data_IF_090584912342
#
_entry.id   IF_090584912342
#
_cell.length_a   1.000
_cell.length_b   1.000
_cell.length_c   1.000
_cell.angle_alpha   90.00
_cell.angle_beta   90.00
_cell.angle_gamma   90.00
#
_symmetry.space_group_name_H-M   'P 1'
#
loop_
_entity.id
_entity.type
_entity.pdbx_description
1 polymer ?
#
# COMPACT_ATOMS: atom_id res chain seq x y z
N UNK A 1 -77.26 41.10 18.62
CA UNK A 1 -76.72 41.74 17.89
C UNK A 1 -75.24 41.17 17.81
N UNK A 2 -74.95 39.84 17.47
CA UNK A 2 -73.21 39.41 17.88
C UNK A 2 -72.89 39.44 16.33
N UNK A 3 -71.07 39.34 16.49
CA UNK A 3 -70.65 39.83 15.22
C UNK A 3 -69.03 38.94 15.20
N UNK A 4 -68.98 38.55 14.20
CA UNK A 4 -67.97 37.48 13.52
C UNK A 4 -66.93 36.47 14.06
N UNK A 5 -66.48 35.30 13.63
CA UNK A 5 -65.63 34.53 13.18
C UNK A 5 -65.07 35.18 12.27
N UNK A 6 -63.48 34.98 12.37
CA UNK A 6 -62.65 33.61 11.95
C UNK A 6 -61.91 33.14 12.34
N UNK A 7 -61.20 31.78 11.98
CA UNK A 7 -59.99 31.05 11.27
C UNK A 7 -58.43 30.73 12.48
N UNK A 8 -58.31 29.44 11.81
CA UNK A 8 -57.36 29.22 13.16
C UNK A 8 -55.41 29.50 12.81
N UNK A 9 -54.61 30.02 13.45
CA UNK A 9 -53.35 30.09 12.89
C UNK A 9 -52.73 29.03 13.17
N UNK A 10 -52.02 28.33 12.23
CA UNK A 10 -51.00 27.86 11.37
C UNK A 10 -49.72 27.62 13.10
N UNK A 11 -49.63 26.05 12.62
CA UNK A 11 -48.55 25.46 13.89
C UNK A 11 -47.58 25.99 13.78
N UNK A 12 -46.56 26.12 14.67
CA UNK A 12 -44.87 26.09 14.67
C UNK A 12 -44.55 25.04 15.01
N UNK A 13 -43.87 24.31 13.76
CA UNK A 13 -43.11 23.36 13.66
C UNK A 13 -41.67 23.63 14.13
N UNK A 14 -41.69 23.53 15.23
CA UNK A 14 -39.95 23.92 15.96
C UNK A 14 -39.06 23.01 14.92
N UNK A 15 -37.93 23.00 14.07
CA UNK A 15 -37.40 22.36 13.24
C UNK A 15 -35.82 21.72 14.89
N UNK A 16 -35.64 20.70 14.92
CA UNK A 16 -34.74 20.33 15.57
C UNK A 16 -33.20 20.24 14.45
N UNK A 17 -32.99 21.39 14.16
CA UNK A 17 -31.25 21.55 13.25
C UNK A 17 -30.08 20.98 14.24
N UNK A 18 -29.08 20.37 13.90
CA UNK A 18 -27.84 20.25 14.16
C UNK A 18 -27.80 18.96 14.90
N UNK A 19 -27.59 17.83 14.50
CA UNK A 19 -26.49 16.75 14.69
C UNK A 19 -26.11 15.77 13.64
N UNK A 20 -26.52 16.06 12.54
CA UNK A 20 -25.93 15.42 11.68
C UNK A 20 -24.51 15.22 11.09
N UNK A 21 -23.73 15.22 11.75
CA UNK A 21 -22.27 15.33 11.78
C UNK A 21 -22.02 14.16 10.48
N UNK A 22 -21.96 14.80 9.43
CA UNK A 22 -21.46 14.26 8.03
C UNK A 22 -20.30 13.42 8.59
N UNK A 23 -20.33 12.01 8.67
CA UNK A 23 -19.23 11.45 8.88
C UNK A 23 -18.56 10.73 7.51
N UNK A 24 -18.17 11.76 7.37
CA UNK A 24 -17.17 11.29 6.04
C UNK A 24 -16.59 9.65 6.38
N UNK A 25 -16.82 9.20 5.42
CA UNK A 25 -17.12 7.15 5.65
C UNK A 25 -15.14 7.88 5.70
N UNK A 26 -14.55 6.55 6.58
CA UNK A 26 -13.06 7.20 6.54
C UNK A 26 -12.51 6.68 5.02
N UNK A 27 -12.41 7.37 4.48
CA UNK A 27 -11.54 6.82 3.04
C UNK A 27 -10.40 5.91 3.00
N UNK A 28 -11.01 4.60 2.77
CA UNK A 28 -10.31 2.97 2.84
C UNK A 28 -8.95 3.69 2.52
N UNK A 29 -7.73 3.56 3.16
CA UNK A 29 -5.90 3.93 2.66
C UNK A 29 -6.38 2.84 1.65
N UNK A 30 -5.85 3.60 0.19
CA UNK A 30 -5.28 3.24 -1.01
C UNK A 30 -4.56 1.89 -0.91
N UNK A 31 -3.79 1.81 -0.24
CA UNK A 31 -3.02 0.81 -0.20
C UNK A 31 -3.40 -0.27 0.81
N UNK A 32 -4.57 -0.47 1.54
CA UNK A 32 -5.31 -1.10 1.93
C UNK A 32 -5.98 -1.66 0.95
N UNK A 33 -6.70 -0.92 -0.04
CA UNK A 33 -7.77 -1.48 -1.18
C UNK A 33 -6.94 -2.08 -1.90
N UNK A 34 -5.82 -2.00 -2.38
CA UNK A 34 -4.71 -2.42 -3.39
C UNK A 34 -4.23 -3.84 -2.88
N UNK A 35 -3.74 -3.73 -2.07
CA UNK A 35 -3.50 -5.00 -1.09
C UNK A 35 -4.85 -6.01 -1.02
N UNK A 36 -6.20 -5.69 -0.52
CA UNK A 36 -7.17 -6.35 -0.87
C UNK A 36 -7.66 -7.19 -1.94
N UNK A 37 -7.07 -6.58 -3.05
CA UNK A 37 -7.24 -6.64 -4.28
C UNK A 37 -6.44 -8.09 -5.07
N UNK A 38 -5.23 -8.70 -4.20
CA UNK A 38 -4.09 -8.87 -4.32
C UNK A 38 -4.34 -10.78 -4.32
N UNK A 39 -4.12 -11.27 -4.74
CA UNK A 39 -3.96 -13.17 -4.67
C UNK A 39 -2.75 -13.25 -4.38
N UNK A 40 -1.84 -14.11 -3.74
CA UNK A 40 -0.36 -14.62 -3.40
C UNK A 40 -0.15 -15.49 -3.99
N UNK A 41 0.70 -16.28 -4.63
CA UNK A 41 1.27 -17.71 -4.41
C UNK A 41 2.50 -17.87 -4.54
N UNK A 42 3.12 -18.93 -4.30
CA UNK A 42 4.22 -19.01 -3.80
C UNK A 42 4.70 -20.30 -4.57
N UNK A 43 5.41 -20.32 -5.66
CA UNK A 43 6.09 -21.61 -6.36
C UNK A 43 8.02 -21.45 -5.94
N UNK A 44 8.40 -22.84 -6.22
CA UNK A 44 9.79 -22.91 -5.90
C UNK A 44 10.57 -23.28 -7.26
N UNK A 45 11.62 -22.41 -7.96
CA UNK A 45 12.22 -22.85 -9.05
C UNK A 45 13.74 -23.25 -8.68
N UNK A 46 14.49 -24.40 -9.03
CA UNK A 46 15.30 -25.52 -9.19
C UNK A 46 16.67 -25.14 -10.57
N UNK A 47 17.40 -24.03 -10.47
CA UNK A 47 18.12 -24.07 -11.76
C UNK A 47 18.91 -24.95 -11.91
N UNK A 48 19.40 -25.94 -12.42
CA UNK A 48 21.21 -26.43 -12.43
C UNK A 48 21.89 -25.81 -11.96
N UNK A 49 23.07 -25.79 -11.00
CA UNK A 49 23.80 -25.12 -10.41
C UNK A 49 23.43 -23.96 -9.76
N UNK A 50 22.41 -23.46 -9.43
CA UNK A 50 21.71 -22.54 -8.63
C UNK A 50 21.26 -22.92 -7.56
N UNK A 51 21.44 -22.13 -6.48
CA UNK A 51 20.51 -22.16 -5.14
C UNK A 51 19.18 -22.31 -5.49
N UNK A 52 18.21 -22.76 -5.24
CA UNK A 52 16.81 -22.95 -4.40
C UNK A 52 16.39 -21.39 -4.66
N UNK A 53 15.04 -20.57 -5.37
CA UNK A 53 15.05 -19.52 -5.36
C UNK A 53 13.37 -19.99 -4.90
N UNK A 54 12.34 -19.04 -4.37
CA UNK A 54 11.21 -18.67 -4.32
C UNK A 54 10.03 -17.84 -5.29
N UNK A 55 9.45 -17.83 -6.24
CA UNK A 55 8.85 -17.62 -7.07
C UNK A 55 7.77 -17.05 -6.81
N UNK A 56 7.51 -15.70 -6.32
CA UNK A 56 6.70 -14.95 -5.40
C UNK A 56 5.34 -14.44 -6.88
N UNK A 57 4.09 -14.74 -6.97
CA UNK A 57 3.30 -14.74 -7.76
C UNK A 57 2.36 -13.74 -7.33
N UNK A 58 2.19 -12.17 -7.75
CA UNK A 58 1.35 -11.77 -7.13
C UNK A 58 0.01 -11.07 -8.19
N UNK A 59 -1.31 -11.53 -7.86
CA UNK A 59 -2.28 -11.69 -9.07
C UNK A 59 -3.71 -10.80 -8.66
N UNK A 60 -4.13 -9.38 -9.80
CA UNK A 60 -5.03 -9.03 -9.25
C UNK A 60 -6.69 -9.71 -9.42
N UNK A 61 -7.56 -10.03 -8.39
CA UNK A 61 -8.65 -10.63 -8.30
C UNK A 61 -9.58 -10.20 -9.42
N UNK A 62 -9.66 -8.65 -9.75
CA UNK A 62 -10.62 -7.94 -10.78
C UNK A 62 -9.60 -7.58 -11.76
N UNK A 63 -8.89 -8.05 -12.75
CA UNK A 63 -8.13 -7.38 -13.53
C UNK A 63 -9.09 -6.59 -14.34
N UNK A 64 -8.83 -5.29 -14.39
CA UNK A 64 -9.52 -4.23 -14.87
C UNK A 64 -9.27 -4.41 -16.87
N UNK A 65 -10.46 -4.84 -17.61
CA UNK A 65 -10.58 -4.94 -19.11
C UNK A 65 -9.44 -4.19 -19.74
N UNK A 66 -8.83 -3.14 -19.29
CA UNK A 66 -8.11 -2.39 -19.84
C UNK A 66 -6.45 -2.44 -19.50
N UNK A 67 -6.21 -3.58 -18.57
CA UNK A 67 -5.16 -2.97 -18.12
C UNK A 67 -4.44 -4.43 -18.87
N UNK A 68 -2.99 -4.41 -19.29
CA UNK A 68 -2.60 -5.32 -19.53
C UNK A 68 -1.74 -6.86 -18.82
N UNK A 69 -2.35 -7.85 -19.54
CA UNK A 69 -1.72 -8.86 -18.18
C UNK A 69 -0.56 -8.88 -17.52
N UNK A 70 0.72 -8.35 -17.68
CA UNK A 70 1.78 -7.95 -17.16
C UNK A 70 1.38 -7.26 -15.84
N UNK A 71 0.60 -6.40 -16.04
CA UNK A 71 0.12 -5.00 -14.69
C UNK A 71 -1.11 -6.23 -13.90
N UNK A 72 -1.54 -6.63 -14.43
CA UNK A 72 -2.61 -7.49 -13.30
C UNK A 72 -2.12 -8.99 -12.98
N UNK A 73 -0.90 -9.45 -13.41
CA UNK A 73 -0.18 -10.01 -12.49
C UNK A 73 1.46 -9.98 -12.46
N UNK A 74 2.22 -10.28 -11.73
CA UNK A 74 3.26 -10.39 -12.07
C UNK A 74 4.31 -11.38 -10.70
N UNK A 75 5.57 -11.60 -11.31
CA UNK A 75 6.05 -12.77 -10.68
C UNK A 75 7.87 -11.93 -10.24
N UNK A 76 7.77 -12.68 -8.81
CA UNK A 76 9.58 -12.22 -8.24
C UNK A 76 10.14 -13.31 -7.85
N UNK A 77 11.08 -13.91 -8.52
CA UNK A 77 12.16 -14.88 -7.99
C UNK A 77 12.84 -14.02 -7.17
N UNK A 78 13.07 -14.73 -5.79
CA UNK A 78 13.51 -14.39 -4.64
C UNK A 78 14.71 -15.72 -3.94
N UNK A 79 15.73 -14.92 -3.84
CA UNK A 79 16.02 -16.09 -2.56
C UNK A 79 15.64 -16.04 -1.16
N UNK A 80 16.04 -16.82 -0.60
CA UNK A 80 15.45 -17.03 0.73
C UNK A 80 15.69 -15.81 2.45
N UNK A 81 16.96 -15.43 1.83
CA UNK A 81 16.95 -14.20 2.26
C UNK A 81 16.83 -13.01 2.26
N UNK A 82 15.90 -12.95 1.43
CA UNK A 82 14.85 -11.83 1.01
C UNK A 82 13.76 -11.58 2.22
N UNK A 83 13.35 -12.75 2.60
CA UNK A 83 12.26 -13.24 2.94
C UNK A 83 12.67 -12.88 4.66
N UNK A 84 13.99 -13.69 4.81
CA UNK A 84 14.87 -13.14 5.58
C UNK A 84 14.56 -11.88 6.48
N UNK A 85 14.87 -10.85 5.85
CA UNK A 85 14.81 -9.49 5.64
C UNK A 85 13.26 -9.03 5.94
N UNK A 86 12.67 -9.44 5.42
CA UNK A 86 11.71 -9.19 5.21
C UNK A 86 10.86 -9.78 6.76
N UNK A 87 10.97 -10.58 7.34
CA UNK A 87 10.87 -10.91 8.83
C UNK A 87 11.21 -9.74 9.80
N UNK A 88 12.77 -9.62 9.46
CA UNK A 88 13.41 -8.41 10.50
C UNK A 88 13.05 -7.13 10.33
N UNK A 89 12.58 -7.01 9.28
CA UNK A 89 11.93 -5.70 8.74
C UNK A 89 10.56 -5.45 9.72
N UNK A 90 9.34 -6.33 9.28
CA UNK A 90 8.30 -6.49 9.78
C UNK A 90 8.67 -6.73 11.32
N UNK A 91 9.09 -7.43 12.29
CA UNK A 91 9.68 -7.50 13.69
C UNK A 91 9.56 -5.83 14.24
N UNK A 92 10.46 -5.17 13.02
CA UNK A 92 11.34 -4.06 14.04
C UNK A 92 9.97 -3.12 14.03
N UNK A 93 8.94 -2.98 12.95
CA UNK A 93 7.41 -2.31 12.68
C UNK A 93 6.77 -2.31 13.81
N UNK A 94 6.88 -4.14 13.88
CA UNK A 94 5.39 -3.94 15.07
C UNK A 94 5.77 -4.18 16.02
N UNK A 95 6.94 -3.48 16.75
CA UNK A 95 7.05 -2.50 17.71
C UNK A 95 6.72 -3.64 19.04
N UNK A 96 6.97 -4.47 20.07
CA UNK A 96 6.62 -5.57 20.40
C UNK A 96 5.85 -5.00 21.65
N UNK A 97 6.23 -3.63 22.04
CA UNK A 97 5.73 -3.11 23.62
C UNK A 97 4.35 -2.06 22.93
N UNK A 98 3.81 -1.79 21.86
CA UNK A 98 2.56 -1.43 21.14
C UNK A 98 1.58 -1.90 21.76
N UNK A 99 0.81 -1.02 22.44
CA UNK A 99 -0.59 -1.73 22.96
C UNK A 99 -1.68 -1.25 22.09
N UNK A 100 -2.77 -1.86 21.64
CA UNK A 100 -3.60 -1.50 20.77
C UNK A 100 -4.94 -2.23 20.56
N UNK A 101 -5.87 -2.15 20.32
CA UNK A 101 -7.24 -3.40 19.87
C UNK A 101 -6.82 -4.09 18.93
N UNK A 102 -5.96 -3.86 18.02
CA UNK A 102 -5.97 -4.25 16.62
C UNK A 102 -5.01 -5.70 17.07
N UNK A 103 -5.04 -6.71 15.98
CA UNK A 103 -3.89 -7.60 15.95
C UNK A 103 -2.86 -7.64 15.65
N UNK A 104 -2.30 -6.29 16.59
CA UNK A 104 -0.65 -5.94 15.95
C UNK A 104 0.21 -6.90 16.99
N UNK A 105 -0.55 -6.93 18.52
CA UNK A 105 0.69 -8.08 19.20
C UNK A 105 0.97 -9.51 18.57
N UNK A 106 -0.45 -9.49 17.85
CA UNK A 106 -0.58 -11.52 17.63
C UNK A 106 0.31 -11.50 16.57
N UNK A 107 -0.12 -10.44 15.48
CA UNK A 107 0.57 -10.33 14.35
C UNK A 107 2.49 -10.44 14.73
N UNK A 108 2.74 -9.91 15.62
CA UNK A 108 4.28 -9.71 16.19
C UNK A 108 4.66 -11.31 16.49
N UNK A 109 3.48 -11.85 17.15
CA UNK A 109 4.09 -13.13 17.47
C UNK A 109 3.58 -14.62 16.63
N UNK A 110 3.05 -14.41 15.57
CA UNK A 110 2.68 -15.25 14.15
C UNK A 110 4.04 -14.77 13.22
N UNK A 111 4.81 -13.65 13.23
CA UNK A 111 6.01 -13.39 12.11
C UNK A 111 6.75 -13.97 12.88
N UNK A 112 7.06 -13.63 14.56
CA UNK A 112 8.35 -14.61 15.40
C UNK A 112 8.20 -15.75 14.45
N UNK A 113 7.33 -16.60 15.20
CA UNK A 113 7.04 -18.29 15.43
C UNK A 113 6.70 -19.01 13.76
N UNK A 114 6.49 -18.18 13.15
CA UNK A 114 6.01 -19.38 12.13
C UNK A 114 6.62 -18.77 10.64
N UNK A 115 7.31 -17.43 10.99
CA UNK A 115 8.26 -17.53 9.34
C UNK A 115 9.31 -18.37 9.93
N UNK A 116 9.59 -19.19 8.41
CA UNK A 116 10.85 -20.33 8.52
C UNK A 116 12.64 -19.56 8.95
N UNK A 117 13.01 -20.47 9.82
CA UNK A 117 14.39 -19.87 9.93
C UNK A 117 15.22 -20.05 9.04
N UNK A 118 16.74 -19.69 9.18
CA UNK A 118 17.56 -20.14 7.95
C UNK A 118 18.29 -21.36 9.20
N UNK A 119 18.40 -22.06 8.85
CA UNK A 119 18.79 -23.46 9.29
C UNK A 119 20.03 -23.63 8.75
N UNK A 120 21.24 -23.57 9.55
CA UNK A 120 22.17 -23.23 8.97
C UNK A 120 23.55 -25.07 8.54
N UNK A 121 22.39 -25.88 9.20
CA UNK A 121 23.63 -27.20 9.16
C UNK A 121 22.92 -28.29 8.28
N UNK A 122 21.78 -28.57 7.84
CA UNK A 122 21.73 -29.08 6.45
C UNK A 122 21.64 -29.28 5.70
N UNK A 123 21.35 -30.29 4.15
CA UNK A 123 21.55 -29.88 3.09
C UNK A 123 20.29 -29.69 2.61
N UNK A 124 19.98 -29.10 1.41
CA UNK A 124 18.56 -28.31 0.51
C UNK A 124 18.19 -30.21 0.30
N UNK A 125 16.78 -30.55 0.74
CA UNK A 125 16.46 -31.49 0.47
C UNK A 125 14.95 -31.14 0.13
N UNK A 126 14.68 -31.83 -1.09
CA UNK A 126 12.69 -30.61 -1.72
C UNK A 126 11.97 -30.96 -0.56
N UNK A 127 11.52 -31.66 -0.05
CA UNK A 127 10.60 -31.72 0.89
C UNK A 127 10.79 -30.76 2.31
N UNK A 128 12.11 -30.06 2.55
CA UNK A 128 12.29 -29.04 3.36
C UNK A 128 11.53 -27.60 2.71
N UNK A 129 12.31 -27.76 1.39
CA UNK A 129 11.95 -26.85 0.65
C UNK A 129 10.10 -26.29 0.47
N UNK A 130 9.96 -27.62 0.12
CA UNK A 130 8.45 -27.36 0.04
C UNK A 130 7.25 -27.24 1.50
N UNK A 131 7.82 -27.70 2.31
CA UNK A 131 7.66 -26.68 3.93
C UNK A 131 7.51 -25.78 3.93
N UNK A 132 9.39 -25.41 3.44
CA UNK A 132 9.25 -23.57 3.71
C UNK A 132 8.76 -23.02 3.38
N UNK A 133 8.09 -23.78 1.33
CA UNK A 133 7.10 -22.73 0.65
C UNK A 133 5.83 -22.09 1.27
N UNK A 134 5.46 -23.60 1.91
CA UNK A 134 4.07 -23.80 2.44
C UNK A 134 3.98 -22.97 3.46
N UNK A 135 5.08 -22.80 4.15
CA UNK A 135 4.91 -21.86 5.71
C UNK A 135 5.14 -19.82 5.08
N UNK A 136 5.48 -20.08 4.56
CA UNK A 136 5.68 -18.54 3.70
C UNK A 136 4.96 -18.11 3.47
N UNK A 137 4.17 -18.65 2.40
CA UNK A 137 2.90 -18.14 1.89
C UNK A 137 1.80 -18.22 2.98
N UNK A 138 1.62 -18.82 3.90
CA UNK A 138 0.82 -18.92 4.92
C UNK A 138 1.11 -17.98 5.49
N UNK A 139 1.69 -17.52 5.90
CA UNK A 139 2.46 -16.12 6.69
C UNK A 139 2.36 -14.77 6.04
N UNK A 140 2.50 -14.59 4.30
CA UNK A 140 2.60 -13.79 3.84
C UNK A 140 1.19 -13.43 3.60
N UNK A 141 0.16 -14.14 3.34
CA UNK A 141 -1.65 -14.49 3.03
C UNK A 141 -2.03 -13.99 4.37
N UNK A 142 -1.38 -14.71 5.86
CA UNK A 142 -1.61 -14.18 7.11
C UNK A 142 -1.69 -12.93 7.16
N UNK A 143 -0.33 -12.43 7.32
CA UNK A 143 -0.54 -10.80 6.81
C UNK A 143 -1.35 -10.01 6.42
N UNK A 144 -1.12 -10.70 5.15
CA UNK A 144 -2.21 -9.67 4.48
C UNK A 144 -3.79 -9.69 4.43
N UNK A 145 -3.59 -10.85 4.98
CA UNK A 145 -5.42 -10.50 5.82
C UNK A 145 -5.46 -9.82 7.36
N UNK A 146 -4.30 -9.78 7.97
CA UNK A 146 -4.38 -9.18 9.14
C UNK A 146 -4.63 -7.25 8.86
N UNK A 147 -3.71 -6.84 7.44
CA UNK A 147 -4.01 -5.33 7.34
C UNK A 147 -4.88 -5.41 6.10
N UNK A 148 -5.57 -5.93 5.70
CA UNK A 148 -6.96 -5.52 4.82
C UNK A 148 -8.32 -5.51 6.27
N UNK A 149 -7.92 -6.15 6.91
CA UNK A 149 -9.05 -6.56 8.04
C UNK A 149 -9.18 -4.99 8.89
N UNK A 150 -10.86 -4.48 8.40
CA UNK A 150 -10.90 -3.32 9.05
C UNK A 150 -10.87 -3.07 10.44
N UNK A 151 -10.88 -3.52 11.39
CA UNK A 151 -10.56 -3.86 12.87
C UNK A 151 -9.31 -3.06 13.54
N UNK A 152 -8.38 -3.71 12.37
CA UNK A 152 -6.69 -3.03 12.34
C UNK A 152 -6.50 -1.80 11.95
N UNK A 153 -7.73 -1.22 11.38
CA UNK A 153 -7.28 0.18 10.54
C UNK A 153 -6.57 1.56 11.57
N UNK A 154 -7.47 1.16 12.98
CA UNK A 154 -6.95 2.41 13.42
C UNK A 154 -5.27 1.97 14.17
N UNK A 155 -4.79 0.85 14.01
CA UNK A 155 -3.17 1.04 14.63
C UNK A 155 -2.03 1.64 13.50
N UNK A 156 -1.51 2.63 14.18
CA UNK A 156 -0.71 3.54 13.00
C UNK A 156 0.32 2.34 12.75
N UNK A 157 1.30 1.67 14.07
CA UNK A 157 1.87 0.32 13.76
C UNK A 157 1.52 -0.30 12.34
N UNK A 158 0.52 -1.03 12.39
CA UNK A 158 -0.14 -1.62 11.31
C UNK A 158 -0.07 -0.87 10.33
N UNK A 159 -1.18 0.36 9.85
CA UNK A 159 -1.41 1.32 9.11
C UNK A 159 0.12 1.94 8.49
N UNK A 160 0.98 2.06 9.16
CA UNK A 160 1.93 2.96 8.71
C UNK A 160 3.39 1.62 8.23
N UNK A 161 4.49 2.05 9.13
CA UNK A 161 5.59 0.65 9.05
C UNK A 161 5.42 -0.76 8.20
N UNK A 162 4.14 -1.46 8.51
CA UNK A 162 4.40 -2.72 8.36
C UNK A 162 3.20 -2.55 6.84
N UNK A 163 2.60 -2.18 6.86
CA UNK A 163 1.89 -1.78 5.74
C UNK A 163 2.94 -1.55 4.50
N UNK A 164 3.85 0.07 4.97
CA UNK A 164 4.51 0.21 3.84
C UNK A 164 5.59 -1.00 3.66
N UNK A 165 6.30 -1.97 4.76
CA UNK A 165 7.11 -2.62 4.12
C UNK A 165 6.99 -3.63 3.41
N UNK A 166 5.62 -4.40 3.91
CA UNK A 166 4.86 -5.58 3.38
C UNK A 166 4.63 -5.09 2.11
N UNK A 167 4.13 -4.15 1.61
CA UNK A 167 3.75 -3.52 0.35
C UNK A 167 4.98 -3.09 -1.00
N UNK A 168 5.73 -2.88 -0.25
CA UNK A 168 6.68 -2.81 -0.82
C UNK A 168 7.79 -3.51 -1.12
N UNK A 169 7.56 -4.56 -0.58
CA UNK A 169 8.04 -6.04 -0.54
C UNK A 169 7.03 -6.84 -1.92
N UNK A 170 5.90 -6.96 -1.78
CA UNK A 170 5.06 -7.46 -2.61
C UNK A 170 4.94 -6.54 -4.41
N UNK A 171 5.30 -5.53 -4.01
CA UNK A 171 5.88 -4.43 -5.21
C UNK A 171 6.51 -4.79 -6.26
N UNK A 172 7.88 -5.08 -5.70
CA UNK A 172 8.84 -5.21 -6.03
C UNK A 172 9.93 -4.43 -6.55
N UNK A 173 10.94 -4.83 -7.38
CA UNK A 173 11.77 -4.04 -8.07
C UNK A 173 10.66 -3.35 -9.19
N UNK A 174 9.62 -3.32 -9.57
CA UNK A 174 8.85 -1.92 -10.32
C UNK A 174 9.11 -0.93 -9.55
N UNK A 175 9.49 -0.55 -8.44
CA UNK A 175 9.87 1.22 -8.14
C UNK A 175 10.97 1.19 -8.92
N UNK A 176 12.36 0.48 -9.24
CA UNK A 176 13.30 0.87 -10.33
C UNK A 176 12.97 1.06 -11.61
N UNK A 177 11.96 -0.07 -12.32
CA UNK A 177 11.36 0.31 -14.00
C UNK A 177 10.56 1.21 -13.94
N UNK A 178 9.98 1.99 -12.62
CA UNK A 178 9.02 3.07 -12.97
C UNK A 178 9.57 4.17 -12.47
N UNK A 179 11.29 4.53 -12.59
CA UNK A 179 11.56 5.76 -12.17
C UNK A 179 11.65 6.47 -13.51
N UNK A 180 11.15 5.51 -14.55
CA UNK A 180 10.99 6.46 -15.84
C UNK A 180 9.64 6.73 -16.02
N UNK A 181 8.23 6.00 -15.65
CA UNK A 181 6.93 5.90 -16.18
C UNK A 181 5.88 6.59 -14.96
N UNK A 182 6.29 6.83 -13.79
CA UNK A 182 5.71 7.40 -12.91
C UNK A 182 5.61 8.63 -12.55
N UNK A 183 5.09 9.63 -13.82
CA UNK A 183 4.27 10.55 -13.88
C UNK A 183 3.15 9.98 -13.48
N UNK A 184 2.62 10.48 -12.19
CA UNK A 184 1.00 10.00 -11.84
C UNK A 184 0.48 11.52 -12.61
N UNK A 185 -0.61 10.56 -13.34
CA UNK A 185 -2.05 12.26 -13.75
C UNK A 185 -2.54 12.77 -12.70
N UNK A 186 -1.55 14.35 -12.56
CA UNK A 186 -2.16 14.89 -11.23
C UNK A 186 -3.76 15.29 -11.48
N UNK A 187 -4.92 15.31 -10.17
CA UNK A 187 -6.12 14.88 -10.71
C UNK A 187 -6.52 15.86 -10.86
N UNK A 188 -7.45 16.00 -11.84
CA UNK A 188 -8.61 17.32 -12.22
C UNK A 188 -8.56 18.27 -11.28
N UNK A 189 -7.84 19.52 -11.81
CA UNK A 189 -8.15 20.60 -11.17
C UNK A 189 -9.04 21.47 -12.38
N UNK A 190 -10.01 21.01 -11.19
CA UNK A 190 -11.70 22.47 -11.74
C UNK A 190 -11.31 23.45 -12.53
N UNK A 191 -11.70 23.73 -14.17
CA UNK A 191 -11.43 25.25 -13.82
C UNK A 191 -12.60 25.96 -12.89
N UNK A 192 -11.16 27.23 -12.90
CA UNK A 192 -12.03 28.77 -12.56
C UNK A 192 -10.74 29.48 -12.49
N UNK A 193 -10.82 30.60 -14.24
CA UNK A 193 -10.34 31.49 -14.29
C UNK A 193 -8.91 32.39 -13.50
N UNK A 194 -8.22 32.82 -14.83
CA UNK A 194 -7.65 33.75 -14.62
C UNK A 194 -6.61 34.00 -16.10
N UNK A 195 -7.25 34.74 -16.64
CA UNK A 195 -5.98 35.33 -17.44
C UNK A 195 -5.39 36.61 -16.45
N UNK A 196 -3.93 37.39 -16.84
CA UNK A 196 -3.70 37.65 -17.95
C UNK A 196 -1.53 37.81 -18.31
N UNK A 197 -2.04 37.51 -19.54
CA UNK A 197 -0.83 38.82 -20.32
C UNK A 197 0.92 38.94 -19.45
N UNK A 198 1.39 38.97 -20.69
CA UNK A 198 2.75 40.10 -20.50
C UNK A 198 4.11 39.53 -20.50
N UNK A 199 5.15 39.14 -21.42
CA UNK A 199 6.13 39.26 -21.92
C UNK A 199 7.01 40.36 -20.67
N UNK A 200 8.13 39.70 -20.17
CA UNK A 200 9.12 40.43 -19.67
C UNK A 200 10.19 40.25 -19.91
N UNK A 201 11.30 39.73 -21.14
CA UNK A 201 12.33 40.69 -21.16
C UNK A 201 13.41 40.64 -19.75
N UNK A 202 14.40 40.84 -19.71
CA UNK A 202 15.55 41.47 -19.13
C UNK A 202 16.06 39.67 -17.98
N UNK A 203 17.18 39.24 -18.09
CA UNK A 203 18.61 39.93 -17.95
C UNK A 203 19.59 40.02 -18.98
N UNK A 204 20.38 40.71 -19.43
CA UNK A 204 21.91 40.91 -19.74
C UNK A 204 22.90 41.04 -18.46
N UNK A 205 23.80 40.39 -19.07
CA UNK A 205 25.10 40.80 -18.59
C UNK A 205 25.87 40.28 -17.45
N UNK A 206 27.48 40.91 -18.28
CA UNK A 206 28.55 40.44 -17.70
C UNK A 206 29.54 38.75 -17.66
N UNK A 207 30.83 38.64 -18.25
CA UNK A 207 31.40 39.31 -18.79
C UNK A 207 32.53 38.96 -19.32
N UNK A 208 32.85 39.98 -20.20
CA UNK A 208 34.59 39.56 -21.29
C UNK A 208 35.91 39.31 -20.90
N UNK A 209 36.54 38.87 -22.03
CA UNK A 209 37.58 38.33 -22.09
C UNK A 209 38.48 37.08 -22.35
N UNK A 210 39.70 36.96 -23.10
CA UNK A 210 39.56 37.18 -24.15
C UNK A 210 40.47 36.33 -24.91
N UNK A 211 40.46 36.29 -26.25
CA UNK A 211 41.61 35.61 -27.42
C UNK A 211 42.68 34.97 -27.37
N UNK A 212 43.33 33.67 -27.22
CA UNK A 212 44.49 33.41 -27.17
C UNK A 212 44.89 33.40 -28.81
N UNK A 213 45.40 33.87 -29.10
CA UNK A 213 46.19 33.76 -30.65
C UNK A 213 47.87 32.93 -30.46
N UNK A 214 47.72 32.27 -31.56
CA UNK A 214 49.24 31.48 -31.84
C UNK A 214 48.85 31.41 -33.72
#
# INVERSE_FOLDING_TARGET
MLRATPSPSTGSQASPALKTLLRTPIAEPEMVVWLRDLVLDLSTSHKPRQNVRFELEVRRKYPKSQLSPETASWTQSRPFSDFTALRKNLLRELQPGHNCSAECKWLHTVVKQHFPRAQTMFSACALKTERRRAALLRVLTTIQSTLVTHGNRGCKVLMGGVLSTFSTFLGGDRTSLSRTSLVLPAPYRQGLLGLPNSLGRRLASLRTLPRVRR
#
